data_IF_601495711957
#
_entry.id   IF_601495711957
#
_cell.length_a   1.000
_cell.length_b   1.000
_cell.length_c   1.000
_cell.angle_alpha   90.00
_cell.angle_beta   90.00
_cell.angle_gamma   90.00
#
_symmetry.space_group_name_H-M   'P 1'
#
loop_
_entity.id
_entity.type
_entity.pdbx_description
1 polymer ?
#
# COMPACT_ATOMS: atom_id res chain seq x y z
N UNK A 1 -9.13 15.86 -7.73
CA UNK A 1 -9.57 15.49 -8.79
C UNK A 1 -8.76 13.88 -9.58
N UNK A 2 -7.09 13.78 -9.08
CA UNK A 2 -6.69 12.82 -9.56
C UNK A 2 -6.95 11.38 -8.76
N UNK A 3 -7.20 11.52 -7.67
CA UNK A 3 -7.84 10.85 -6.35
C UNK A 3 -8.91 10.16 -7.13
N UNK A 4 -9.64 10.94 -7.27
CA UNK A 4 -11.27 10.25 -7.88
C UNK A 4 -11.02 9.83 -8.87
N UNK A 5 -10.46 9.98 -10.02
CA UNK A 5 -10.05 9.50 -11.14
C UNK A 5 -9.30 7.86 -11.19
N UNK A 6 -8.65 7.93 -10.09
CA UNK A 6 -7.88 6.54 -9.93
C UNK A 6 -8.87 6.02 -8.70
N UNK A 7 -9.25 6.10 -8.13
CA UNK A 7 -10.61 5.60 -7.19
C UNK A 7 -11.73 4.75 -8.27
N UNK A 8 -12.08 5.68 -9.03
CA UNK A 8 -13.00 5.09 -10.40
C UNK A 8 -12.45 4.56 -11.44
N UNK A 9 -11.02 4.61 -11.51
CA UNK A 9 -10.18 3.52 -12.17
C UNK A 9 -9.94 2.03 -11.54
N UNK A 10 -9.85 2.05 -10.22
CA UNK A 10 -9.91 1.23 -9.57
C UNK A 10 -11.12 0.40 -9.75
N UNK A 11 -11.82 0.81 -9.12
CA UNK A 11 -13.57 0.88 -8.84
C UNK A 11 -14.06 -0.27 -10.06
N UNK A 12 -14.15 0.35 -11.34
CA UNK A 12 -14.27 -0.04 -12.79
C UNK A 12 -13.27 -1.62 -13.30
N UNK A 13 -11.79 -1.73 -12.26
CA UNK A 13 -11.29 -2.67 -12.53
C UNK A 13 -11.53 -4.06 -11.38
N UNK A 14 -11.85 -3.97 -10.54
CA UNK A 14 -11.90 -4.68 -9.37
C UNK A 14 -13.29 -4.74 -8.93
N UNK A 15 -13.99 -6.02 -8.93
CA UNK A 15 -15.71 -6.22 -8.78
C UNK A 15 -15.68 -7.21 -7.50
N UNK A 16 -14.25 -7.61 -7.22
CA UNK A 16 -14.30 -8.63 -5.49
C UNK A 16 -13.08 -8.43 -4.96
N UNK A 17 -13.49 -8.65 -3.97
CA UNK A 17 -12.19 -8.07 -2.69
C UNK A 17 -11.16 -9.01 -3.17
N UNK A 18 -9.96 -8.92 -2.86
CA UNK A 18 -8.39 -9.00 -3.11
C UNK A 18 -7.71 -8.34 -3.82
N UNK A 19 -6.29 -9.11 -3.86
CA UNK A 19 -5.09 -8.59 -4.58
C UNK A 19 -4.94 -8.58 -5.83
N UNK A 20 -5.18 -7.98 -6.85
CA UNK A 20 -4.92 -8.18 -8.29
C UNK A 20 -3.99 -7.38 -9.21
N UNK A 21 -3.01 -8.36 -9.51
CA UNK A 21 -2.09 -7.93 -10.47
C UNK A 21 -2.59 -7.01 -12.05
N UNK A 22 -1.85 -6.29 -12.28
CA UNK A 22 -2.21 -5.08 -12.81
C UNK A 22 -1.19 -5.00 -14.19
N UNK A 23 -0.44 -6.41 -14.45
CA UNK A 23 0.53 -6.43 -15.35
C UNK A 23 2.05 -5.89 -15.45
N UNK A 24 1.84 -4.67 -15.38
CA UNK A 24 3.38 -4.48 -14.10
C UNK A 24 3.97 -4.90 -13.18
N UNK A 25 5.20 -5.12 -13.21
CA UNK A 25 5.74 -5.93 -12.76
C UNK A 25 5.53 -5.24 -11.16
N UNK A 26 5.43 -6.49 -10.25
CA UNK A 26 5.41 -5.55 -8.61
C UNK A 26 4.45 -4.43 -7.87
N UNK A 27 3.34 -3.92 -9.29
CA UNK A 27 2.35 -3.24 -8.83
C UNK A 27 1.15 -4.29 -8.90
N UNK A 28 0.44 -3.95 -7.70
CA UNK A 28 -0.86 -4.53 -7.57
C UNK A 28 -1.75 -3.94 -6.90
N UNK A 29 -3.42 -3.89 -7.31
CA UNK A 29 -3.97 -3.16 -6.85
C UNK A 29 -4.86 -4.55 -6.02
N UNK A 30 -5.24 -3.72 -4.70
CA UNK A 30 -6.50 -4.27 -3.66
C UNK A 30 -7.38 -3.44 -3.10
N UNK A 31 -8.48 -4.57 -2.94
CA UNK A 31 -9.82 -3.88 -3.02
C UNK A 31 -10.40 -4.66 -1.73
N UNK A 32 -10.88 -4.03 -0.35
CA UNK A 32 -11.32 -4.99 0.90
C UNK A 32 -12.75 -4.60 1.08
N UNK A 33 -13.59 -4.91 1.19
CA UNK A 33 -15.23 -4.19 1.32
C UNK A 33 -15.64 -4.72 2.67
N UNK A 34 -14.69 -5.29 3.37
CA UNK A 34 -14.89 -5.78 4.97
C UNK A 34 -14.41 -5.03 5.93
N UNK A 35 -14.73 -4.80 7.50
CA UNK A 35 -13.84 -4.51 8.43
C UNK A 35 -13.45 -5.80 9.02
N UNK A 36 -12.83 -5.71 8.90
CA UNK A 36 -11.44 -6.64 9.63
C UNK A 36 -10.89 -6.06 10.47
N UNK A 37 -10.47 -6.79 11.77
CA UNK A 37 -9.68 -6.59 12.98
C UNK A 37 -8.21 -6.22 12.72
N UNK A 38 -7.26 -5.64 13.10
CA UNK A 38 -6.07 -5.90 13.15
C UNK A 38 -5.61 -7.40 13.38
N UNK A 39 -4.68 -7.84 13.09
CA UNK A 39 -4.24 -9.15 13.18
C UNK A 39 -2.73 -9.37 12.55
N UNK A 40 -2.18 -10.51 12.76
CA UNK A 40 -0.94 -10.87 12.82
C UNK A 40 -0.60 -10.76 11.34
N UNK A 41 0.18 -10.20 10.95
CA UNK A 41 0.98 -10.36 9.20
C UNK A 41 2.14 -9.78 9.32
N UNK A 42 2.81 -10.45 7.98
CA UNK A 42 4.38 -9.82 7.67
C UNK A 42 3.85 -8.75 6.04
N UNK A 43 4.20 -7.32 6.54
CA UNK A 43 4.87 -6.47 5.41
C UNK A 43 5.80 -7.07 4.49
N UNK A 44 5.79 -7.17 3.43
CA UNK A 44 7.42 -7.39 2.87
C UNK A 44 7.71 -6.31 2.37
N UNK A 45 8.80 -5.91 1.58
CA UNK A 45 9.07 -4.27 1.59
C UNK A 45 8.78 -3.73 -0.12
N UNK A 46 7.48 -2.57 0.42
CA UNK A 46 6.81 -2.31 -0.63
C UNK A 46 6.34 -0.76 -0.24
N UNK A 47 5.83 0.13 -1.06
CA UNK A 47 5.29 0.94 -0.89
C UNK A 47 3.54 0.79 -1.14
N UNK A 48 2.34 1.40 -0.39
CA UNK A 48 1.37 0.75 -0.01
C UNK A 48 0.56 2.56 -0.42
N UNK A 49 -0.09 2.75 -1.36
CA UNK A 49 -0.45 3.99 -0.97
C UNK A 49 -2.27 3.53 -1.22
N UNK A 50 -2.94 4.60 -0.27
CA UNK A 50 -4.11 4.43 0.02
C UNK A 50 -5.02 5.46 -0.66
N UNK A 51 -5.94 4.65 -2.01
CA UNK A 51 -7.09 5.60 -2.36
C UNK A 51 -7.92 5.91 -1.71
N UNK A 52 -8.62 5.34 -1.02
CA UNK A 52 -9.87 5.10 -0.27
C UNK A 52 -10.06 4.14 1.07
N UNK A 53 -10.98 4.99 1.76
CA UNK A 53 -11.34 4.24 3.93
C UNK A 53 -9.59 4.69 3.88
N UNK A 54 -9.78 3.85 5.18
CA UNK A 54 -8.52 3.53 6.14
C UNK A 54 -7.99 2.31 6.07
N UNK A 55 -6.73 2.25 6.43
CA UNK A 55 -5.90 0.96 6.74
C UNK A 55 -5.07 1.36 8.21
N UNK A 56 -5.47 0.43 8.92
CA UNK A 56 -4.51 0.55 10.54
C UNK A 56 -3.29 -0.76 10.59
N UNK A 57 -2.31 -0.04 10.74
CA UNK A 57 -0.66 -1.10 11.44
C UNK A 57 -0.56 -0.96 12.24
N UNK A 58 -0.46 -2.10 13.49
CA UNK A 58 0.32 -1.81 14.38
C UNK A 58 1.78 -2.69 14.68
N UNK A 59 2.79 -1.51 14.89
CA UNK A 59 3.87 -1.73 14.68
C UNK A 59 4.89 -1.43 16.31
N UNK A 60 5.18 -2.27 17.16
CA UNK A 60 5.63 -2.38 18.14
C UNK A 60 5.13 -1.46 19.21
N UNK A 61 3.78 -2.05 19.02
CA UNK A 61 2.43 -1.54 19.81
C UNK A 61 1.98 -0.62 19.80
N UNK A 62 2.41 0.23 18.52
CA UNK A 62 2.31 1.80 18.54
C UNK A 62 1.48 1.65 16.92
N UNK A 63 0.34 2.27 17.04
CA UNK A 63 -1.02 2.30 15.98
C UNK A 63 -1.01 3.48 15.00
N UNK A 64 -0.76 3.01 13.57
CA UNK A 64 -1.08 4.31 12.52
C UNK A 64 -1.37 3.49 11.82
N UNK A 65 -2.54 4.69 11.42
CA UNK A 65 -4.13 4.59 10.37
C UNK A 65 -3.56 5.61 9.55
N UNK A 66 -3.69 5.13 8.32
CA UNK A 66 -3.49 5.63 6.58
C UNK A 66 -4.60 6.00 6.38
N UNK A 67 -5.15 6.93 5.87
CA UNK A 67 -6.41 7.92 5.00
C UNK A 67 -6.09 7.76 3.63
N UNK A 68 -7.10 8.11 3.01
CA UNK A 68 -6.99 8.31 1.27
C UNK A 68 -5.66 9.74 1.63
N UNK A 69 -5.14 9.40 0.44
CA UNK A 69 -4.13 10.21 -0.18
C UNK A 69 -2.62 10.07 0.59
N UNK A 70 -2.62 8.91 1.32
CA UNK A 70 -1.77 8.44 2.46
C UNK A 70 -0.80 7.19 2.00
N UNK A 71 0.54 6.96 2.02
CA UNK A 71 1.22 6.03 1.69
C UNK A 71 2.20 5.46 2.82
N UNK A 72 2.51 4.50 2.81
CA UNK A 72 3.21 3.73 3.65
C UNK A 72 4.25 2.88 2.71
N UNK A 73 5.78 3.33 3.41
CA UNK A 73 6.63 2.82 2.91
C UNK A 73 7.65 1.78 4.00
N UNK A 74 7.79 0.61 3.74
CA UNK A 74 8.23 -0.21 4.01
C UNK A 74 9.80 -1.11 3.39
N UNK A 75 10.82 -0.80 4.08
CA UNK A 75 11.95 -1.37 3.58
C UNK A 75 12.51 -2.39 3.73
N UNK A 76 11.73 -3.22 4.73
CA UNK A 76 12.03 -4.55 4.74
C UNK A 76 10.93 -5.50 5.19
N UNK A 77 11.27 -6.35 5.13
CA UNK A 77 9.98 -7.42 5.72
C UNK A 77 9.99 -7.05 7.52
N UNK A 78 8.24 -6.73 7.79
CA UNK A 78 8.40 -7.24 9.41
C UNK A 78 7.24 -7.39 10.17
N UNK A 79 6.94 -8.32 10.93
CA UNK A 79 5.54 -8.09 11.79
C UNK A 79 5.21 -7.28 12.14
N UNK A 80 4.26 -7.22 11.83
CA UNK A 80 3.09 -6.37 12.10
C UNK A 80 1.59 -6.64 12.47
N UNK A 81 0.49 -5.99 13.09
CA UNK A 81 -1.05 -6.14 13.19
C UNK A 81 -1.57 -5.27 12.19
N UNK A 82 -2.29 -5.63 11.27
CA UNK A 82 -2.84 -4.69 10.22
C UNK A 82 -4.35 -5.08 10.02
N UNK A 83 -5.41 -4.41 10.19
CA UNK A 83 -6.64 -4.46 9.81
C UNK A 83 -7.04 -3.00 8.53
N UNK A 84 -8.63 -3.38 8.95
CA UNK A 84 -9.17 -2.41 8.16
C UNK A 84 -10.36 -2.12 8.23
N UNK A 85 -10.81 -1.61 9.61
CA UNK A 85 -11.72 -1.79 10.72
C UNK A 85 -12.70 -0.79 10.35
N UNK A 86 -12.61 -0.08 9.02
CA UNK A 86 -13.63 0.46 8.66
C UNK A 86 -13.88 0.63 6.98
N UNK A 87 -13.46 -0.81 6.52
CA UNK A 87 -13.92 -1.02 5.56
C UNK A 87 -15.51 -1.69 5.36
N UNK A 88 -15.99 -1.32 4.15
CA UNK A 88 -17.29 -1.61 3.95
C UNK A 88 -17.56 -1.50 2.37
N UNK A 89 -18.66 -2.28 1.87
CA UNK A 89 -18.95 -1.96 0.84
C UNK A 89 -19.54 -0.87 0.34
N UNK A 90 -20.22 0.25 0.97
CA UNK A 90 -20.15 1.73 0.80
C UNK A 90 -19.02 2.58 0.77
N UNK A 91 -18.22 2.23 1.41
CA UNK A 91 -16.61 2.96 1.51
C UNK A 91 -15.82 1.48 1.68
N UNK A 92 -14.87 1.36 0.26
CA UNK A 92 -14.70 0.03 0.44
C UNK A 92 -12.71 0.67 0.27
N UNK A 93 -11.68 -0.29 1.33
CA UNK A 93 -10.55 0.25 1.39
C UNK A 93 -10.11 0.05 -0.32
N UNK A 94 -9.82 0.97 -0.89
CA UNK A 94 -9.01 0.83 -2.33
C UNK A 94 -7.31 1.37 -1.95
N UNK A 95 -6.52 0.65 -2.63
CA UNK A 95 -5.07 1.19 -3.36
C UNK A 95 -4.30 0.38 -4.22
N UNK A 96 -2.78 0.73 -4.14
CA UNK A 96 -2.32 0.31 -4.67
C UNK A 96 -1.44 -0.39 -4.02
N UNK A 97 -0.40 -1.50 -4.47
CA UNK A 97 0.97 -2.06 -3.94
C UNK A 97 1.88 -1.96 -4.71
N UNK A 98 3.01 -1.86 -3.84
CA UNK A 98 4.51 -1.58 -5.30
C UNK A 98 4.95 -2.18 -4.58
N UNK A 99 5.52 -3.19 -5.19
CA UNK A 99 6.90 -4.22 -4.49
C UNK A 99 7.84 -3.60 -4.85
N UNK A 100 8.59 -3.57 -3.87
CA UNK A 100 10.32 -2.85 -3.88
C UNK A 100 11.02 -3.78 -3.60
N UNK A 101 11.45 -4.38 -4.51
CA UNK A 101 12.55 -6.09 -5.04
C UNK A 101 14.13 -4.87 -4.63
N UNK A 102 14.98 -6.11 -4.13
CA UNK A 102 16.62 -5.24 -3.44
C UNK A 102 17.50 -4.84 -5.21
N UNK A 103 16.94 -5.39 -6.07
CA UNK A 103 17.75 -4.76 -7.19
C UNK A 103 17.39 -3.63 -7.47
N UNK A 104 15.94 -3.23 -7.80
CA UNK A 104 15.13 -1.92 -7.43
C UNK A 104 15.58 -1.14 -6.85
N UNK A 105 15.79 -1.24 -5.18
CA UNK A 105 16.13 -0.59 -4.30
C UNK A 105 17.51 -0.08 -4.72
N UNK A 106 18.64 -0.74 -5.14
CA UNK A 106 20.14 -0.56 -5.54
C UNK A 106 19.71 0.41 -6.33
N UNK A 107 19.41 0.56 -7.34
CA UNK A 107 18.64 1.46 -8.71
C UNK A 107 18.79 2.46 -8.36
N UNK A 108 17.26 2.86 -7.55
CA UNK A 108 16.77 4.08 -7.49
C UNK A 108 18.01 4.22 -6.15
N UNK A 109 18.66 4.26 -5.57
CA UNK A 109 20.11 4.73 -4.33
C UNK A 109 20.74 4.86 -5.01
N UNK A 110 21.13 4.41 -6.20
CA UNK A 110 22.31 4.79 -7.25
C UNK A 110 21.95 6.03 -7.97
N UNK A 111 20.89 6.24 -8.45
CA UNK A 111 20.06 7.13 -8.92
C UNK A 111 20.18 8.60 -8.42
N UNK A 112 19.86 8.21 -6.94
CA UNK A 112 19.81 9.29 -6.07
C UNK A 112 20.53 9.95 -5.84
N UNK A 113 21.95 9.54 -5.05
CA UNK A 113 23.55 9.52 -5.20
C UNK A 113 23.84 10.06 -6.17
N UNK A 114 23.45 9.86 -7.47
CA UNK A 114 23.85 10.64 -8.90
C UNK A 114 23.28 12.06 -8.99
N UNK A 115 22.16 12.15 -8.79
CA UNK A 115 21.54 13.62 -9.21
C UNK A 115 21.49 14.26 -8.17
N UNK A 116 22.35 14.12 -6.78
CA UNK A 116 22.27 14.78 -5.77
C UNK A 116 23.27 15.18 -5.14
N UNK A 117 24.07 13.94 -5.93
CA UNK A 117 26.29 14.27 -5.01
C UNK A 117 26.05 13.81 -3.51
N UNK A 118 25.00 13.02 -2.94
CA UNK A 118 24.68 12.67 -1.42
C UNK A 118 25.62 11.35 -1.86
N UNK A 119 26.30 10.48 -0.71
CA UNK A 119 26.87 9.78 -0.68
C UNK A 119 26.53 9.13 0.78
N UNK A 120 26.79 7.51 0.78
CA UNK A 120 26.83 6.95 1.84
C UNK A 120 27.89 5.68 2.60
#
# INVERSE_FOLDING_TARGET
MFKQKLKQLIESKLTEDGLFETGVKGVRLFRVTEGVRCSPAIYEPAVIAIVSCTKEAIVDGKSYVYVAEQYMCCCMSMPVEAGTPNASKENPLLGVSIALEPPMMTEVTMEYERATGVTR
#
